data_IF_121444816430
#
_entry.id   IF_121444816430
#
_cell.length_a   1.000
_cell.length_b   1.000
_cell.length_c   1.000
_cell.angle_alpha   90.00
_cell.angle_beta   90.00
_cell.angle_gamma   90.00
#
_symmetry.space_group_name_H-M   'P 1'
#
loop_
_entity.id
_entity.type
_entity.pdbx_description
1 polymer ?
#
# COMPACT_ATOMS: atom_id res chain seq x y z
N UNK A 1 -2.35 34.55 -1.71
CA UNK A 1 -2.48 33.83 -1.77
C UNK A 1 -2.06 33.11 -3.67
N UNK A 2 -0.70 34.04 -3.62
CA UNK A 2 0.01 34.20 -5.07
C UNK A 2 1.29 33.90 -5.29
N UNK A 3 2.15 32.80 -3.98
CA UNK A 3 3.35 32.46 -3.80
C UNK A 3 3.87 31.37 -4.97
N UNK A 4 3.04 30.27 -5.71
CA UNK A 4 3.87 29.07 -6.49
C UNK A 4 4.07 29.47 -7.65
N UNK A 5 3.06 30.31 -8.66
CA UNK A 5 3.26 30.82 -9.66
C UNK A 5 4.44 31.69 -9.95
N UNK A 6 4.70 32.50 -9.34
CA UNK A 6 5.94 33.23 -9.14
C UNK A 6 7.17 32.73 -8.98
N UNK A 7 7.45 31.90 -8.06
CA UNK A 7 8.26 30.86 -7.31
C UNK A 7 8.82 30.11 -9.17
N UNK A 8 7.96 29.26 -9.17
CA UNK A 8 7.97 28.70 -10.90
C UNK A 8 8.34 29.65 -11.92
N UNK A 9 8.39 31.04 -12.09
CA UNK A 9 9.03 31.86 -13.25
C UNK A 9 9.97 32.28 -12.89
N UNK A 10 10.25 32.43 -11.55
CA UNK A 10 12.09 32.65 -10.79
C UNK A 10 12.37 31.55 -10.93
N UNK A 11 12.27 30.48 -10.54
CA UNK A 11 13.54 28.63 -10.73
C UNK A 11 13.38 28.64 -12.62
N UNK A 12 12.16 29.08 -13.21
CA UNK A 12 12.57 28.79 -14.48
C UNK A 12 13.68 29.69 -15.13
N UNK A 13 13.96 31.21 -14.92
CA UNK A 13 14.22 32.15 -15.57
C UNK A 13 15.93 31.99 -14.94
N UNK A 14 15.86 31.69 -13.32
CA UNK A 14 17.44 31.04 -12.64
C UNK A 14 18.08 29.99 -13.72
N UNK A 15 17.53 28.98 -13.68
CA UNK A 15 17.90 27.84 -14.73
C UNK A 15 18.23 28.16 -15.73
N UNK A 16 17.39 28.64 -16.72
CA UNK A 16 17.66 28.89 -18.33
C UNK A 16 18.69 30.17 -18.17
N UNK A 17 19.02 31.08 -17.62
CA UNK A 17 20.07 31.67 -17.72
C UNK A 17 21.44 31.23 -17.00
N UNK A 18 21.47 29.79 -16.29
CA UNK A 18 22.35 29.05 -15.73
C UNK A 18 23.15 28.26 -17.23
N UNK A 19 21.88 28.22 -18.04
CA UNK A 19 22.69 26.98 -19.38
C UNK A 19 22.13 28.11 -20.71
N UNK A 20 22.62 29.10 -20.41
CA UNK A 20 23.01 29.95 -21.90
C UNK A 20 21.45 30.11 -22.57
N UNK A 21 20.43 29.52 -21.94
CA UNK A 21 19.00 29.23 -23.27
C UNK A 21 18.77 30.99 -23.57
N UNK A 22 18.88 30.87 -25.09
CA UNK A 22 18.06 31.64 -25.78
C UNK A 22 17.09 32.80 -25.09
N UNK A 23 17.45 33.79 -24.99
CA UNK A 23 16.37 34.62 -24.61
C UNK A 23 14.64 34.58 -24.71
N UNK A 24 14.97 34.86 -26.44
CA UNK A 24 13.41 34.76 -27.17
C UNK A 24 12.71 33.04 -26.63
N UNK A 25 13.58 32.55 -26.57
CA UNK A 25 13.07 31.08 -26.11
C UNK A 25 12.33 30.99 -24.82
N UNK A 26 13.33 31.85 -23.78
CA UNK A 26 12.74 31.80 -21.94
C UNK A 26 11.73 33.01 -22.31
N UNK A 27 11.44 33.91 -23.13
CA UNK A 27 10.43 34.69 -22.73
C UNK A 27 9.40 33.91 -23.58
N UNK A 28 9.36 33.14 -24.61
CA UNK A 28 8.34 31.98 -25.33
C UNK A 28 7.89 31.26 -24.15
N UNK A 29 8.83 30.62 -23.49
CA UNK A 29 8.69 29.75 -22.57
C UNK A 29 7.91 30.20 -21.69
N UNK A 30 8.26 31.66 -20.72
CA UNK A 30 7.15 31.83 -19.71
C UNK A 30 5.57 32.27 -20.18
N UNK A 31 5.71 33.45 -21.47
CA UNK A 31 4.77 33.40 -22.04
C UNK A 31 3.58 31.89 -22.35
N UNK A 32 3.90 31.10 -22.45
CA UNK A 32 3.73 29.37 -23.13
C UNK A 32 2.85 28.96 -21.74
N UNK A 33 3.64 28.95 -20.38
CA UNK A 33 3.29 28.57 -19.42
C UNK A 33 2.27 29.54 -18.84
N UNK A 34 2.26 30.86 -18.99
CA UNK A 34 1.56 31.33 -18.24
C UNK A 34 0.10 31.87 -19.21
N UNK A 35 -0.26 32.03 -20.53
CA UNK A 35 -1.45 31.64 -21.32
C UNK A 35 -2.24 30.41 -20.72
N UNK A 36 -1.25 29.67 -20.99
CA UNK A 36 -1.72 27.87 -20.76
C UNK A 36 -2.30 28.15 -19.33
N UNK A 37 -1.63 28.51 -18.16
CA UNK A 37 -2.14 28.52 -16.67
C UNK A 37 -3.34 29.37 -16.95
N UNK A 38 -3.91 30.11 -17.63
CA UNK A 38 -5.02 31.48 -18.02
C UNK A 38 -6.62 30.50 -19.20
N UNK A 39 -5.77 29.66 -19.54
CA UNK A 39 -6.66 29.34 -20.29
C UNK A 39 -6.59 30.70 -22.00
N UNK A 40 -5.94 31.06 -22.21
CA UNK A 40 -5.87 32.32 -23.35
C UNK A 40 -4.95 31.60 -24.43
N UNK A 41 -4.91 31.98 -25.68
CA UNK A 41 -4.18 31.57 -26.91
C UNK A 41 -3.14 32.21 -26.46
N UNK A 42 -1.72 32.19 -26.85
CA UNK A 42 -0.63 33.34 -27.02
C UNK A 42 -0.80 33.82 -28.14
N UNK A 43 -0.49 35.34 -28.37
CA UNK A 43 -0.92 36.83 -29.20
C UNK A 43 0.28 36.61 -30.38
N UNK A 44 -0.04 35.72 -31.17
CA UNK A 44 1.48 35.70 -32.54
C UNK A 44 2.32 36.67 -33.03
N UNK A 45 1.27 37.95 -32.64
CA UNK A 45 1.94 39.02 -33.21
C UNK A 45 2.97 39.92 -31.94
N UNK A 46 3.35 39.14 -30.91
CA UNK A 46 4.37 39.69 -29.39
C UNK A 46 5.17 38.65 -30.06
N UNK A 47 5.16 37.25 -30.75
CA UNK A 47 6.23 36.38 -30.65
C UNK A 47 7.29 36.84 -31.97
N UNK A 48 8.97 37.35 -31.89
CA UNK A 48 9.77 37.53 -32.96
C UNK A 48 9.26 36.75 -34.27
N UNK A 49 9.27 37.36 -35.44
CA UNK A 49 9.40 36.18 -36.84
C UNK A 49 10.49 35.09 -36.73
N UNK A 50 11.59 35.41 -36.19
CA UNK A 50 12.79 34.58 -36.09
C UNK A 50 12.31 33.32 -35.63
N UNK A 51 11.62 33.03 -34.33
CA UNK A 51 10.86 31.97 -33.80
C UNK A 51 9.48 31.60 -33.93
N UNK A 52 8.60 32.43 -34.79
CA UNK A 52 7.38 32.05 -35.39
C UNK A 52 6.79 30.46 -35.42
N UNK A 53 7.85 29.67 -36.36
CA UNK A 53 7.55 28.67 -36.83
C UNK A 53 7.76 27.18 -35.39
N UNK A 54 8.20 27.57 -34.35
CA UNK A 54 8.54 27.12 -33.31
C UNK A 54 7.19 27.28 -32.66
N UNK A 55 6.51 28.90 -32.69
CA UNK A 55 4.95 28.79 -31.90
C UNK A 55 4.30 28.01 -33.05
N UNK A 56 4.12 28.08 -33.66
CA UNK A 56 3.51 27.68 -35.13
C UNK A 56 3.52 25.93 -34.63
N UNK A 57 4.70 25.50 -35.03
CA UNK A 57 4.98 23.66 -34.37
C UNK A 57 4.19 23.20 -32.75
N UNK A 58 4.74 24.41 -32.01
CA UNK A 58 4.42 23.98 -31.01
C UNK A 58 3.10 24.12 -30.46
N UNK A 59 2.41 24.64 -31.45
CA UNK A 59 0.79 25.37 -31.03
C UNK A 59 -0.12 24.44 -31.60
N UNK A 60 0.32 23.07 -33.14
CA UNK A 60 -0.19 22.43 -33.35
C UNK A 60 0.22 21.03 -32.70
N UNK A 61 1.35 20.54 -31.77
CA UNK A 61 1.45 19.87 -30.96
C UNK A 61 0.57 19.92 -29.57
N UNK A 62 0.44 21.38 -29.08
CA UNK A 62 -0.88 21.71 -28.02
C UNK A 62 -0.12 22.09 -27.09
N UNK A 63 -0.09 22.92 -26.15
CA UNK A 63 -0.05 23.80 -25.10
C UNK A 63 0.23 22.61 -23.94
N UNK A 64 -1.00 22.28 -23.44
CA UNK A 64 -1.52 21.34 -22.50
C UNK A 64 -0.51 19.46 -22.87
N UNK A 65 -0.20 19.37 -24.12
CA UNK A 65 1.43 18.73 -24.62
C UNK A 65 3.00 18.97 -23.96
N UNK A 66 2.45 20.18 -24.06
CA UNK A 66 3.88 20.93 -23.35
C UNK A 66 4.59 20.84 -22.56
N UNK A 67 3.60 20.78 -21.29
CA UNK A 67 3.75 20.35 -20.34
C UNK A 67 3.73 19.07 -19.32
N UNK A 68 3.18 17.98 -20.47
CA UNK A 68 3.35 16.78 -20.32
C UNK A 68 4.55 15.88 -21.30
N UNK A 69 5.98 17.44 -21.18
CA UNK A 69 7.31 17.00 -21.81
C UNK A 69 7.18 16.81 -23.54
N UNK A 70 6.35 16.78 -24.26
CA UNK A 70 6.08 16.85 -25.69
C UNK A 70 6.50 18.31 -26.14
N UNK A 71 7.79 18.40 -26.98
CA UNK A 71 8.21 20.14 -27.17
C UNK A 71 8.31 19.71 -28.34
N UNK A 72 7.99 20.81 -29.14
CA UNK A 72 8.51 21.00 -30.79
C UNK A 72 9.82 20.50 -30.59
N UNK A 73 10.70 20.00 -32.19
CA UNK A 73 12.26 19.68 -31.72
C UNK A 73 12.77 21.03 -32.30
N UNK A 74 12.01 22.11 -32.51
CA UNK A 74 12.61 23.49 -33.23
C UNK A 74 13.09 24.16 -32.05
N UNK A 75 12.49 23.73 -30.77
CA UNK A 75 13.10 24.53 -29.69
C UNK A 75 14.50 24.54 -29.26
N UNK A 76 15.04 22.93 -29.53
CA UNK A 76 16.35 22.83 -29.21
C UNK A 76 17.35 22.61 -30.30
N UNK A 77 16.92 22.59 -31.69
CA UNK A 77 17.40 23.73 -32.69
C UNK A 77 17.85 24.32 -32.86
N UNK A 78 16.81 26.12 -32.24
CA UNK A 78 17.06 27.37 -32.19
C UNK A 78 17.87 27.32 -30.91
N UNK A 79 17.93 27.00 -29.80
CA UNK A 79 18.87 26.59 -28.92
C UNK A 79 20.46 26.57 -29.53
N UNK A 80 20.55 25.47 -30.67
CA UNK A 80 21.75 25.45 -30.66
C UNK A 80 22.28 26.35 -31.76
N UNK A 81 21.12 26.57 -32.56
CA UNK A 81 21.72 27.70 -33.18
C UNK A 81 22.32 29.03 -32.56
N UNK A 82 21.09 29.71 -31.61
CA UNK A 82 21.57 30.58 -30.68
C UNK A 82 23.25 30.67 -30.05
N UNK A 83 23.76 29.07 -29.13
CA UNK A 83 25.25 28.96 -29.18
C UNK A 83 25.95 29.28 -29.89
N UNK A 84 25.61 28.60 -31.52
CA UNK A 84 26.79 28.83 -32.23
C UNK A 84 26.97 30.28 -32.32
N UNK A 85 25.75 30.51 -33.05
CA UNK A 85 25.74 32.35 -33.50
C UNK A 85 25.93 33.64 -32.56
N UNK A 86 26.35 33.17 -31.27
CA UNK A 86 26.63 34.18 -30.26
C UNK A 86 28.15 33.30 -29.71
N UNK A 87 28.54 32.37 -30.34
CA UNK A 87 29.85 32.50 -29.88
C UNK A 87 30.13 31.56 -28.63
N UNK A 88 28.66 31.37 -27.77
CA UNK A 88 28.63 30.17 -26.23
C UNK A 88 29.17 29.09 -26.91
N UNK A 89 30.03 28.50 -25.81
CA UNK A 89 30.24 27.43 -25.36
C UNK A 89 29.43 26.26 -25.25
N UNK A 90 29.42 25.07 -26.06
CA UNK A 90 28.69 24.65 -26.40
C UNK A 90 28.59 23.13 -25.20
N UNK A 91 27.90 23.02 -24.56
CA UNK A 91 27.96 22.53 -23.43
C UNK A 91 26.55 21.36 -23.61
N UNK A 92 26.93 19.77 -22.82
CA UNK A 92 25.76 19.04 -22.55
C UNK A 92 24.99 19.35 -22.02
N UNK A 93 24.80 20.24 -20.81
CA UNK A 93 23.38 20.59 -20.33
C UNK A 93 23.08 22.29 -20.69
N UNK A 94 23.51 22.77 -22.16
CA UNK A 94 22.74 23.66 -22.83
C UNK A 94 22.17 23.61 -24.53
N UNK A 95 22.63 22.55 -25.00
CA UNK A 95 21.91 22.23 -25.86
C UNK A 95 20.81 20.97 -25.80
N UNK A 96 20.32 20.65 -27.02
CA UNK A 96 19.70 19.25 -27.54
C UNK A 96 18.90 18.82 -26.53
N UNK A 97 18.67 17.67 -25.97
CA UNK A 97 17.35 17.13 -25.62
C UNK A 97 17.95 17.16 -23.85
N UNK A 98 19.31 17.00 -23.66
CA UNK A 98 19.60 17.44 -22.46
C UNK A 98 19.19 18.87 -22.03
N UNK A 99 19.54 19.79 -22.72
CA UNK A 99 18.59 21.01 -22.15
C UNK A 99 17.28 21.24 -22.37
N UNK A 100 16.50 20.57 -23.12
CA UNK A 100 15.25 20.92 -22.76
C UNK A 100 14.72 19.38 -21.58
N UNK A 101 15.51 18.46 -21.36
CA UNK A 101 14.90 17.32 -20.66
C UNK A 101 15.62 18.34 -18.74
N UNK A 102 15.96 18.88 -18.97
CA UNK A 102 16.56 20.00 -17.91
C UNK A 102 15.38 20.59 -17.54
N UNK A 103 14.90 21.24 -18.23
CA UNK A 103 13.59 22.54 -18.48
C UNK A 103 12.64 21.50 -17.96
N UNK A 104 12.30 20.74 -18.43
CA UNK A 104 10.73 19.46 -18.64
C UNK A 104 11.15 19.22 -16.87
N UNK A 105 12.49 18.89 -16.44
CA UNK A 105 12.21 18.15 -15.41
C UNK A 105 11.75 19.21 -14.10
N UNK A 106 13.01 20.79 -14.56
CA UNK A 106 12.12 21.57 -13.33
C UNK A 106 10.95 21.78 -13.24
N UNK A 107 10.13 21.79 -14.46
CA UNK A 107 8.83 22.02 -14.30
C UNK A 107 7.55 21.17 -13.72
N UNK A 108 8.25 19.64 -13.86
CA UNK A 108 7.48 18.55 -13.40
C UNK A 108 7.67 18.66 -12.00
N UNK A 109 9.08 18.91 -11.19
CA UNK A 109 9.11 19.19 -10.03
C UNK A 109 8.67 20.14 -9.01
N UNK A 110 8.52 21.08 -9.99
CA UNK A 110 7.35 22.48 -9.59
C UNK A 110 5.74 22.09 -9.16
N UNK A 111 5.61 21.24 -10.16
CA UNK A 111 4.01 20.54 -10.49
C UNK A 111 3.78 19.34 -9.53
N UNK A 112 5.25 18.83 -9.53
CA UNK A 112 4.91 17.67 -8.43
C UNK A 112 5.02 18.39 -6.79
N UNK A 113 6.02 19.25 -6.30
CA UNK A 113 5.61 20.10 -4.83
C UNK A 113 4.45 20.68 -4.57
N UNK A 114 3.97 21.17 -5.90
CA UNK A 114 2.64 21.67 -5.62
C UNK A 114 1.24 20.68 -5.69
N UNK A 115 1.34 19.65 -6.00
CA UNK A 115 0.42 18.11 -5.61
C UNK A 115 0.88 17.89 -4.21
N UNK A 116 2.47 17.81 -4.02
CA UNK A 116 2.61 17.38 -2.77
C UNK A 116 2.00 18.19 -1.64
N UNK A 117 2.50 19.72 -1.77
CA UNK A 117 1.37 20.77 -0.75
C UNK A 117 0.24 20.23 -0.71
N UNK A 118 -0.34 20.58 -1.82
CA UNK A 118 -1.97 20.61 -1.68
C UNK A 118 -2.48 19.01 -1.61
N UNK A 119 -1.84 17.65 -1.34
CA UNK A 119 -1.91 16.73 -1.33
C UNK A 119 -2.08 16.23 1.13
N UNK A 120 -0.70 17.18 1.04
CA UNK A 120 -0.70 17.50 2.53
C UNK A 120 -1.68 18.01 3.15
N UNK A 121 -1.71 19.37 2.43
CA UNK A 121 -2.90 20.25 3.17
C UNK A 121 -4.55 19.10 3.44
N UNK A 122 -4.31 18.66 2.42
CA UNK A 122 -6.16 17.54 2.67
C UNK A 122 -6.17 16.79 3.07
N UNK A 123 -5.01 16.05 3.14
CA UNK A 123 -4.86 14.41 3.51
C UNK A 123 -4.06 14.49 5.07
N UNK A 124 -3.35 15.88 5.54
CA UNK A 124 -2.74 15.82 6.10
C UNK A 124 -1.10 15.50 6.26
N UNK A 125 -0.36 15.72 6.84
CA UNK A 125 1.51 14.88 7.08
C UNK A 125 1.38 13.64 7.61
N UNK A 126 0.18 12.90 6.99
CA UNK A 126 -0.36 11.89 7.57
C UNK A 126 -0.13 10.37 7.20
N UNK A 127 1.05 10.42 7.00
CA UNK A 127 1.55 8.32 7.82
C UNK A 127 1.63 7.65 9.14
N UNK A 128 2.51 9.06 9.35
CA UNK A 128 2.72 8.58 11.30
C UNK A 128 1.53 9.30 11.85
N UNK A 129 1.19 10.36 11.37
CA UNK A 129 -0.11 10.82 12.03
C UNK A 129 -1.41 9.28 12.08
N UNK A 130 -1.11 9.00 10.97
CA UNK A 130 -2.41 7.80 10.83
C UNK A 130 -1.84 6.31 11.40
N UNK A 131 -0.94 5.93 11.27
CA UNK A 131 -0.12 4.97 12.24
C UNK A 131 -0.04 5.26 13.48
N UNK A 132 0.13 6.07 13.94
CA UNK A 132 -0.29 6.58 15.53
C UNK A 132 -1.62 6.51 15.70
N UNK A 133 -2.59 6.80 15.13
CA UNK A 133 -4.06 7.42 15.37
C UNK A 133 -4.61 5.53 15.07
N UNK A 134 -3.87 4.78 14.19
CA UNK A 134 -4.64 3.15 14.09
C UNK A 134 -3.64 2.72 15.61
N UNK A 135 -2.54 2.71 15.99
CA UNK A 135 -2.06 2.51 17.40
C UNK A 135 -3.11 2.79 18.53
N UNK A 136 -2.87 4.01 18.26
CA UNK A 136 -4.24 4.42 19.50
C UNK A 136 -5.54 3.95 19.29
N UNK A 137 -6.06 3.43 18.48
CA UNK A 137 -7.11 3.07 18.12
C UNK A 137 -7.73 1.43 18.50
N UNK A 138 -6.14 0.69 18.28
CA UNK A 138 -6.22 -0.75 18.64
C UNK A 138 -6.11 -0.24 20.01
N UNK A 139 -5.33 0.01 20.61
CA UNK A 139 -4.90 0.10 21.80
C UNK A 139 -6.10 0.52 22.77
N UNK A 140 -7.09 1.50 22.18
CA UNK A 140 -8.30 1.60 23.02
C UNK A 140 -9.34 0.32 22.75
N UNK A 141 -9.48 -0.40 21.53
CA UNK A 141 -10.34 -1.26 21.51
C UNK A 141 -10.10 -2.67 22.46
N UNK A 142 -8.74 -2.80 22.59
CA UNK A 142 -7.88 -3.89 23.39
C UNK A 142 -8.35 -3.44 24.75
N UNK A 143 -8.47 -2.14 25.23
CA UNK A 143 -8.36 -2.03 26.69
C UNK A 143 -10.50 -2.40 26.83
N UNK A 144 -10.87 -1.86 26.28
CA UNK A 144 -12.14 -2.01 26.56
C UNK A 144 -12.55 -3.63 26.18
N UNK A 145 -12.09 -4.54 25.35
CA UNK A 145 -12.03 -5.83 25.81
C UNK A 145 -11.25 -6.33 26.98
N UNK A 146 -10.28 -6.22 27.19
CA UNK A 146 -9.42 -6.24 28.86
C UNK A 146 -10.76 -6.32 29.96
N UNK A 147 -11.76 -4.95 29.88
CA UNK A 147 -12.50 -4.81 30.98
C UNK A 147 -13.80 -5.40 30.97
N UNK A 148 -14.18 -6.46 30.02
CA UNK A 148 -14.65 -7.29 29.74
C UNK A 148 -14.24 -8.80 30.06
N UNK A 149 -13.25 -8.91 29.96
CA UNK A 149 -12.75 -10.23 30.97
C UNK A 149 -13.50 -10.80 31.60
N UNK A 150 -13.86 -10.29 32.62
CA UNK A 150 -14.15 -10.86 33.61
C UNK A 150 -15.45 -11.33 33.90
N UNK A 151 -16.25 -11.08 32.28
CA UNK A 151 -17.85 -11.75 31.81
C UNK A 151 -17.55 -12.63 31.03
N UNK A 152 -16.11 -13.03 30.80
CA UNK A 152 -16.25 -14.38 29.88
C UNK A 152 -15.76 -15.50 31.04
N UNK A 153 -16.18 -17.00 30.20
CA UNK A 153 -15.35 -18.13 31.11
C UNK A 153 -14.55 -18.27 31.38
N UNK A 154 -13.66 -18.37 31.93
CA UNK A 154 -12.26 -18.86 32.93
C UNK A 154 -11.60 -19.43 31.81
N UNK A 155 -12.27 -20.10 31.01
CA UNK A 155 -11.26 -21.31 29.93
C UNK A 155 -11.03 -20.13 28.89
N UNK A 156 -12.28 -19.40 28.55
CA UNK A 156 -11.95 -18.07 27.19
C UNK A 156 -11.26 -16.73 27.94
N UNK A 157 -11.16 -16.58 29.21
CA UNK A 157 -10.05 -15.78 29.59
C UNK A 157 -8.77 -16.31 29.80
N UNK A 158 -8.54 -17.68 29.33
CA UNK A 158 -7.40 -18.00 29.56
C UNK A 158 -6.55 -18.37 27.83
N UNK A 159 -7.60 -18.69 27.52
CA UNK A 159 -7.37 -18.82 25.85
C UNK A 159 -7.25 -17.61 24.91
N UNK A 160 -8.25 -16.38 25.37
CA UNK A 160 -8.39 -15.05 24.30
C UNK A 160 -7.24 -14.12 24.77
N UNK A 161 -6.78 -13.89 26.06
CA UNK A 161 -6.19 -13.19 26.60
C UNK A 161 -4.95 -13.11 27.41
N UNK A 162 -3.70 -12.92 27.50
CA UNK A 162 -2.90 -12.35 27.89
C UNK A 162 -3.02 -12.02 29.76
N UNK A 163 -2.01 -12.46 30.56
CA UNK A 163 -2.53 -11.92 31.76
C UNK A 163 -2.55 -10.82 32.28
N UNK A 164 -2.02 -9.89 31.71
CA UNK A 164 -2.24 -8.27 31.74
C UNK A 164 -2.25 -7.48 30.50
N UNK A 165 -3.31 -6.93 30.63
CA UNK A 165 -3.21 -5.57 29.04
C UNK A 165 -1.72 -5.23 28.71
N UNK A 166 -1.24 -4.62 30.24
CA UNK A 166 0.35 -4.55 29.78
C UNK A 166 1.21 -5.36 28.92
N UNK A 167 1.32 -6.66 29.24
CA UNK A 167 1.99 -7.89 29.08
C UNK A 167 1.47 -8.02 27.85
N UNK A 168 0.05 -7.70 27.10
CA UNK A 168 -0.17 -7.66 25.40
C UNK A 168 0.34 -6.38 25.00
N UNK A 169 0.32 -5.71 25.34
CA UNK A 169 1.07 -4.20 24.19
C UNK A 169 2.83 -4.43 25.11
N UNK A 170 3.26 -5.13 25.82
CA UNK A 170 4.62 -5.56 25.53
C UNK A 170 4.71 -6.40 24.31
N UNK A 171 4.37 -7.11 24.12
CA UNK A 171 4.32 -8.67 22.74
C UNK A 171 4.12 -8.08 21.72
N UNK A 172 2.78 -7.24 21.49
CA UNK A 172 2.51 -6.57 20.30
C UNK A 172 2.24 -5.26 20.25
N UNK A 173 3.54 -4.90 19.63
CA UNK A 173 4.12 -3.72 19.79
C UNK A 173 3.73 -3.05 18.28
N UNK A 174 2.88 -3.00 17.11
CA UNK A 174 2.96 -2.36 15.91
C UNK A 174 1.11 -2.65 15.83
N UNK A 175 0.53 -1.87 15.36
CA UNK A 175 -0.93 -1.48 14.68
C UNK A 175 -1.54 -2.72 14.50
N UNK A 176 -0.66 -3.28 12.90
CA UNK A 176 -1.11 -4.43 12.68
C UNK A 176 -1.40 -5.64 13.58
N UNK A 177 -0.36 -5.95 14.22
CA UNK A 177 -0.77 -7.15 14.91
C UNK A 177 -2.01 -7.02 15.96
N UNK A 178 -1.94 -5.79 16.79
CA UNK A 178 -3.23 -5.48 17.69
C UNK A 178 -4.27 -5.48 16.86
N UNK A 179 -4.10 -5.01 15.85
CA UNK A 179 -5.44 -4.89 14.75
C UNK A 179 -6.38 -6.38 14.48
N UNK A 180 -5.24 -7.18 14.23
CA UNK A 180 -5.29 -8.14 13.68
C UNK A 180 -5.90 -9.09 14.85
N UNK A 181 -5.52 -8.99 15.91
CA UNK A 181 -5.62 -9.80 17.20
C UNK A 181 -7.37 -9.40 17.58
N UNK A 182 -8.01 -8.00 17.36
CA UNK A 182 -8.57 -7.63 17.30
C UNK A 182 -9.88 -8.10 16.72
N UNK A 183 -9.88 -8.22 15.21
CA UNK A 183 -10.87 -8.74 14.29
C UNK A 183 -10.47 -10.13 14.57
N UNK A 184 -9.77 -10.93 15.07
CA UNK A 184 -10.25 -12.75 15.40
C UNK A 184 -10.76 -12.32 16.34
N UNK A 185 -10.20 -11.98 17.72
CA UNK A 185 -11.26 -12.73 18.96
C UNK A 185 -12.40 -11.82 19.49
N UNK A 186 -12.07 -10.23 19.00
CA UNK A 186 -13.62 -9.62 19.32
C UNK A 186 -14.39 -10.23 19.47
N UNK A 187 -15.08 -10.95 18.02
CA UNK A 187 -16.22 -11.59 17.89
C UNK A 187 -16.32 -12.82 18.62
N UNK A 188 -15.77 -13.34 18.93
CA UNK A 188 -14.97 -14.67 19.65
C UNK A 188 -15.77 -14.25 21.05
N UNK A 189 -15.03 -13.41 21.77
CA UNK A 189 -15.09 -12.61 23.30
C UNK A 189 -16.59 -12.27 23.34
N UNK A 190 -17.02 -11.55 22.20
CA UNK A 190 -18.87 -10.74 22.41
C UNK A 190 -19.57 -12.20 22.67
N UNK A 191 -19.13 -13.14 21.34
CA UNK A 191 -19.94 -14.48 21.44
C UNK A 191 -20.46 -15.01 23.01
N UNK A 192 -19.03 -15.22 23.35
CA UNK A 192 -18.66 -16.48 24.74
C UNK A 192 -19.36 -15.43 25.82
N UNK A 193 -19.49 -14.21 26.27
CA UNK A 193 -20.10 -12.96 26.91
C UNK A 193 -21.68 -13.47 26.60
N UNK A 194 -22.25 -13.81 25.56
CA UNK A 194 -23.28 -13.87 25.38
C UNK A 194 -23.61 -15.15 25.75
N UNK A 195 -23.37 -16.22 25.44
CA UNK A 195 -23.44 -17.54 26.07
C UNK A 195 -23.22 -17.25 27.47
N UNK A 196 -22.29 -16.99 28.16
CA UNK A 196 -22.46 -16.73 29.95
C UNK A 196 -23.45 -16.51 30.07
N UNK A 197 -24.03 -15.36 29.92
CA UNK A 197 -25.15 -14.84 29.88
C UNK A 197 -26.76 -15.21 29.71
N UNK A 198 -26.90 -15.98 28.68
CA UNK A 198 -27.82 -17.09 28.31
C UNK A 198 -27.77 -18.25 29.22
N UNK A 199 -27.06 -18.30 29.83
CA UNK A 199 -26.59 -19.87 30.65
C UNK A 199 -26.76 -19.47 31.97
N UNK A 200 -25.94 -18.30 32.51
CA UNK A 200 -26.94 -17.96 34.00
C UNK A 200 -28.39 -17.68 33.94
N UNK A 201 -28.63 -17.19 32.78
CA UNK A 201 -30.67 -16.70 33.01
C UNK A 201 -31.09 -17.82 32.68
N UNK A 202 -30.73 -19.34 32.33
CA UNK A 202 -31.16 -20.48 32.58
C UNK A 202 -30.78 -21.60 33.50
N UNK A 203 -29.77 -20.71 34.03
CA UNK A 203 -29.05 -21.50 36.11
C UNK A 203 -28.16 -22.50 35.14
N UNK A 204 -28.10 -22.88 33.98
CA UNK A 204 -27.08 -23.71 33.73
C UNK A 204 -25.58 -23.08 33.78
N UNK A 205 -24.83 -24.13 34.70
CA UNK A 205 -23.40 -23.39 35.37
C UNK A 205 -22.64 -24.64 34.04
N UNK A 206 -21.54 -23.77 33.85
CA UNK A 206 -20.25 -24.30 32.78
C UNK A 206 -19.45 -25.45 33.53
N UNK A 207 -19.85 -27.19 33.03
CA UNK A 207 -18.96 -27.66 33.68
C UNK A 207 -17.27 -27.42 34.34
N UNK A 208 -16.76 -26.98 33.26
CA UNK A 208 -15.71 -25.84 33.59
C UNK A 208 -15.34 -25.64 34.96
N UNK A 209 -16.49 -24.91 35.75
CA UNK A 209 -16.62 -24.01 37.10
C UNK A 209 -16.53 -25.14 38.30
N UNK A 210 -17.06 -26.20 38.11
CA UNK A 210 -17.26 -27.40 38.97
C UNK A 210 -16.20 -28.35 39.24
N UNK A 211 -15.04 -28.74 38.13
CA UNK A 211 -13.69 -29.79 38.44
C UNK A 211 -12.76 -29.15 38.95
N UNK A 212 -12.59 -27.76 39.25
CA UNK A 212 -11.84 -26.86 40.41
C UNK A 212 -11.52 -27.31 41.77
N UNK A 213 -12.93 -27.76 41.95
CA UNK A 213 -13.34 -28.17 43.11
C UNK A 213 -12.67 -29.34 44.32
N UNK A 214 -12.01 -30.25 42.85
CA UNK A 214 -11.66 -31.42 43.74
C UNK A 214 -10.24 -31.76 43.87
N UNK A 215 -9.41 -30.43 43.73
CA UNK A 215 -7.98 -30.78 44.11
C UNK A 215 -7.51 -30.68 45.14
N UNK A 216 -8.15 -30.45 46.70
CA UNK A 216 -7.68 -30.86 47.80
C UNK A 216 -8.50 -31.97 48.44
N UNK A 217 -7.65 -32.87 48.22
CA UNK A 217 -8.10 -34.34 49.04
C UNK A 217 -6.67 -33.96 50.07
N UNK A 218 -6.59 -34.01 51.54
CA UNK A 218 -5.47 -33.87 52.31
C UNK A 218 -5.22 -35.19 52.23
N UNK A 219 -3.78 -35.53 52.32
CA UNK A 219 -3.32 -37.16 52.22
C UNK A 219 -4.08 -37.99 53.96
N UNK A 220 -4.20 -38.93 53.20
CA UNK A 220 -4.79 -39.94 54.51
C UNK A 220 -3.42 -40.53 55.16
N UNK A 221 -3.88 -40.93 56.39
CA UNK A 221 -2.80 -41.35 57.06
C UNK A 221 -2.88 -42.66 57.18
N UNK A 222 -1.91 -43.36 57.32
CA UNK A 222 -1.70 -45.02 57.07
C UNK A 222 -2.27 -45.97 57.91
N UNK A 223 -3.19 -46.55 57.59
CA UNK A 223 -3.87 -48.25 57.93
C UNK A 223 -4.46 -48.24 59.51
N UNK A 224 -5.43 -49.57 59.75
CA UNK A 224 -4.77 -50.84 60.08
C UNK A 224 -5.23 -51.25 59.09
N UNK A 225 -4.89 -52.73 59.12
CA UNK A 225 -4.64 -54.04 58.92
C UNK A 225 -6.03 -54.92 59.29
N UNK A 226 -6.55 -55.74 58.25
CA UNK A 226 -7.49 -56.85 58.01
C UNK A 226 -7.19 -57.81 57.00
N UNK A 227 -6.98 -58.95 57.56
CA UNK A 227 -7.09 -60.13 56.63
C UNK A 227 -7.41 -60.78 55.69
N UNK A 228 -6.50 -61.53 55.23
CA UNK A 228 -6.53 -61.63 53.43
C UNK A 228 -8.24 -62.30 52.98
N UNK A 229 -8.72 -62.21 52.18
CA UNK A 229 -10.32 -62.90 52.33
C UNK A 229 -9.53 -63.36 50.37
N UNK A 230 -10.02 -64.65 50.57
CA UNK A 230 -9.45 -65.61 49.53
C UNK A 230 -9.58 -65.39 47.94
N UNK A 231 -8.08 -65.99 47.32
CA UNK A 231 -8.07 -66.47 45.71
C UNK A 231 -9.32 -66.91 44.74
N UNK A 232 -10.06 -66.87 44.10
CA UNK A 232 -9.92 -67.89 43.42
C UNK A 232 -10.63 -67.32 41.90
N UNK A 233 -9.77 -67.69 40.27
CA UNK A 233 -8.95 -67.74 39.50
C UNK A 233 -9.59 -66.90 38.48
N UNK A 234 -8.25 -66.55 37.79
CA UNK A 234 -8.39 -66.27 36.40
C UNK A 234 -9.32 -66.37 35.19
N UNK A 235 -9.27 -65.12 34.21
CA UNK A 235 -9.72 -65.34 33.26
C UNK A 235 -8.50 -64.56 32.32
N UNK A 236 -7.71 -65.49 32.16
CA UNK A 236 -6.81 -65.16 30.79
C UNK A 236 -6.38 -63.94 30.10
N UNK A 237 -5.19 -63.58 29.84
CA UNK A 237 -4.47 -62.58 29.43
C UNK A 237 -4.46 -62.95 27.56
N UNK A 238 -4.50 -62.63 27.10
CA UNK A 238 -3.81 -62.15 25.79
C UNK A 238 -4.05 -60.22 25.34
N UNK A 239 -2.83 -60.53 25.14
CA UNK A 239 -2.05 -59.15 24.66
C UNK A 239 -2.28 -58.69 23.41
N UNK A 240 -2.57 -57.15 22.99
CA UNK A 240 -2.14 -56.74 21.94
C UNK A 240 -1.43 -55.38 21.74
N UNK A 241 -0.15 -54.84 21.91
CA UNK A 241 0.44 -54.03 21.70
C UNK A 241 0.51 -53.48 20.57
N UNK A 242 0.40 -51.94 20.07
CA UNK A 242 1.31 -51.06 19.14
C UNK A 242 0.32 -51.44 18.16
N UNK A 243 -0.32 -50.60 17.33
CA UNK A 243 0.38 -49.00 16.63
C UNK A 243 -0.49 -48.46 15.77
N UNK A 244 -0.40 -47.24 16.06
CA UNK A 244 -0.86 -46.00 15.62
C UNK A 244 -1.04 -46.17 13.47
N UNK A 245 -2.12 -46.15 13.03
CA UNK A 245 -1.72 -45.53 11.55
C UNK A 245 -2.95 -44.64 11.08
N UNK A 246 -3.34 -43.65 10.95
CA UNK A 246 -4.46 -42.98 10.23
C UNK A 246 -4.78 -43.06 9.34
N UNK A 247 -6.08 -43.62 8.51
CA UNK A 247 -6.81 -43.16 7.79
C UNK A 247 -7.16 -42.04 7.38
N UNK A 248 -6.08 -41.69 5.83
CA UNK A 248 -6.51 -40.94 5.15
C UNK A 248 -7.68 -41.26 4.11
N UNK A 249 -8.66 -40.22 4.73
CA UNK A 249 -10.01 -40.31 3.28
C UNK A 249 -9.50 -38.86 2.87
N UNK A 250 -9.95 -38.85 1.28
CA UNK A 250 -9.57 -38.25 0.52
C UNK A 250 -11.02 -38.10 0.18
N UNK A 251 -11.18 -36.44 -0.20
CA UNK A 251 -12.88 -35.84 -0.60
C UNK A 251 -12.06 -35.45 -1.78
N UNK A 252 -12.90 -35.21 -2.77
CA UNK A 252 -12.37 -34.60 -4.34
C UNK A 252 -12.20 -33.07 -4.26
N UNK A 253 -11.29 -32.63 -4.69
CA UNK A 253 -11.24 -30.77 -5.31
C UNK A 253 -12.21 -30.67 -6.39
N UNK A 254 -13.01 -29.45 -5.96
CA UNK A 254 -14.25 -28.94 -7.25
C UNK A 254 -12.99 -27.90 -8.26
N UNK A 255 -13.59 -28.30 -9.52
CA UNK A 255 -12.79 -28.39 -11.06
C UNK A 255 -12.87 -26.15 -11.08
N UNK A 256 -12.32 -25.52 -11.27
CA UNK A 256 -12.25 -24.65 -11.72
C UNK A 256 -11.64 -24.24 -13.25
N UNK A 257 -12.43 -24.19 -13.71
CA UNK A 257 -12.02 -24.02 -15.47
C UNK A 257 -11.40 -22.68 -15.56
N UNK A 258 -9.94 -22.55 -16.30
CA UNK A 258 -9.48 -21.60 -16.59
C UNK A 258 -9.58 -21.32 -17.89
N UNK A 259 -9.90 -20.07 -18.87
CA UNK A 259 -9.69 -20.41 -20.47
C UNK A 259 -8.27 -20.33 -21.15
N UNK A 260 -8.77 -21.52 -21.99
CA UNK A 260 -7.24 -21.14 -22.97
C UNK A 260 -7.04 -20.50 -23.87
N UNK A 261 -5.43 -20.12 -23.57
CA UNK A 261 -4.92 -19.17 -24.72
C UNK A 261 -4.55 -19.98 -25.94
N UNK A 262 -4.83 -19.26 -27.03
CA UNK A 262 -4.66 -19.65 -28.33
C UNK A 262 -3.26 -19.03 -29.06
N UNK A 263 -2.47 -19.76 -29.12
CA UNK A 263 -1.52 -19.52 -29.96
C UNK A 263 -2.05 -19.22 -31.55
N UNK A 264 -1.65 -18.56 -32.07
CA UNK A 264 -1.67 -18.32 -33.83
C UNK A 264 -0.19 -18.26 -34.92
N UNK A 265 -0.54 -19.60 -35.02
CA UNK A 265 0.68 -20.26 -35.80
C UNK A 265 0.51 -19.47 -37.65
N UNK A 266 1.28 -19.00 -38.11
CA UNK A 266 1.73 -17.74 -39.04
C UNK A 266 1.92 -19.22 -40.54
N UNK A 267 1.56 -19.49 -41.51
CA UNK A 267 1.25 -19.90 -42.00
C UNK A 267 1.22 -19.09 -43.44
N UNK A 268 2.89 -19.64 -44.05
CA UNK A 268 3.31 -18.63 -45.37
C UNK A 268 2.47 -19.44 -46.52
N UNK A 269 2.27 -18.58 -47.40
CA UNK A 269 1.52 -19.17 -48.85
C UNK A 269 2.31 -18.45 -50.06
N UNK A 270 2.92 -18.44 -50.89
CA UNK A 270 3.18 -17.99 -52.13
C UNK A 270 2.40 -17.70 -52.94
N UNK A 271 2.01 -16.82 -54.19
CA UNK A 271 1.87 -17.30 -55.60
C UNK A 271 1.94 -15.88 -55.96
N UNK A 272 2.16 -15.63 -57.80
CA UNK A 272 3.31 -14.98 -58.14
C UNK A 272 3.30 -13.50 -59.11
N UNK A 273 3.78 -13.22 -59.90
CA UNK A 273 4.57 -12.42 -61.10
C UNK A 273 3.49 -12.27 -62.14
N UNK A 274 3.67 -10.79 -62.65
CA UNK A 274 3.33 -10.89 -63.64
C UNK A 274 4.15 -8.74 -63.81
N UNK A 275 5.12 -8.78 -65.21
CA UNK A 275 5.69 -8.20 -65.83
C UNK A 275 5.23 -6.81 -66.63
N UNK A 276 5.41 -5.62 -67.15
CA UNK A 276 5.73 -4.38 -67.38
C UNK A 276 4.48 -3.85 -68.47
N UNK A 277 4.52 -2.68 -69.06
CA UNK A 277 5.84 -2.82 -70.13
C UNK A 277 6.78 -1.42 -69.45
#
# INVERSE_FOLDING_TARGET
MSQPRASLKTSLRHRCESVDTYPALLDLLLWGLNHWLQGIPIPAHRVPKRIAHLLHSQTAIGWDNFLLGRWSKHWTTLQLQYLQRNHIEVKKKNHGLSWSSNIICLMCDHCYKEWKTRNSARNGKDVEDKAQRRLEAAHRGIRDLYDLKPRCSLQAQQHYFYPTVEDHFRRDTDARSLENWLETYQPMIMQNIRHQRNNSDRRLRQIDNVFHLIRTVPPRDPTPTMAPRQRTPTLTTRPMNTYFRPHRITSPTPTLETPTTTARTASTSNNPTTTAP
#
